data_IF_970944337310
#
_entry.id   IF_970944337310
#
_cell.length_a   1.000
_cell.length_b   1.000
_cell.length_c   1.000
_cell.angle_alpha   90.00
_cell.angle_beta   90.00
_cell.angle_gamma   90.00
#
_symmetry.space_group_name_H-M   'P 1'
#
loop_
_entity.id
_entity.type
_entity.pdbx_description
1 polymer ?
#
# COMPACT_ATOMS: atom_id res chain seq x y z
N UNK A 1 29.67 -4.86 0.02
CA UNK A 1 29.84 -3.73 1.13
C UNK A 1 28.61 -3.75 2.60
N UNK A 2 27.78 -4.43 2.08
CA UNK A 2 26.30 -4.71 3.85
C UNK A 2 26.98 -5.84 4.21
N UNK A 3 28.08 -6.74 4.00
CA UNK A 3 27.75 -7.46 4.54
C UNK A 3 29.48 -6.79 5.69
N UNK A 4 30.23 -5.99 5.16
CA UNK A 4 31.49 -5.45 6.42
C UNK A 4 30.43 -4.34 7.13
N UNK A 5 29.26 -4.32 6.82
CA UNK A 5 29.11 -3.20 7.34
C UNK A 5 27.83 -3.93 8.81
N UNK A 6 27.33 -4.86 8.04
CA UNK A 6 26.73 -5.76 9.31
C UNK A 6 27.76 -6.35 10.46
N UNK A 7 28.82 -7.03 10.00
CA UNK A 7 29.77 -7.65 10.64
C UNK A 7 30.40 -6.30 11.78
N UNK A 8 30.45 -4.88 11.54
CA UNK A 8 31.21 -3.51 12.01
C UNK A 8 30.11 -3.04 13.00
N UNK A 9 28.78 -3.47 12.77
CA UNK A 9 27.63 -3.06 13.98
C UNK A 9 27.60 -4.34 14.90
N UNK A 10 27.81 -5.50 14.76
CA UNK A 10 27.28 -6.68 15.13
C UNK A 10 28.24 -7.79 14.99
N UNK A 11 28.91 -8.41 15.79
CA UNK A 11 29.63 -9.90 15.34
C UNK A 11 28.70 -11.01 15.41
N UNK A 12 27.80 -10.82 15.83
CA UNK A 12 26.87 -12.29 15.81
C UNK A 12 26.45 -12.84 14.28
N UNK A 13 26.47 -13.83 14.60
CA UNK A 13 26.66 -14.73 12.96
C UNK A 13 25.25 -14.64 12.41
N UNK A 14 23.91 -14.21 13.78
CA UNK A 14 22.44 -14.31 12.96
C UNK A 14 22.53 -13.02 12.06
N UNK A 15 23.15 -12.08 12.76
CA UNK A 15 22.70 -10.52 12.22
C UNK A 15 23.28 -11.06 11.05
N UNK A 16 24.29 -11.27 10.37
CA UNK A 16 24.48 -11.75 8.93
C UNK A 16 24.11 -12.84 8.16
N UNK A 17 23.54 -13.59 8.98
CA UNK A 17 22.30 -14.63 8.52
C UNK A 17 21.03 -13.53 8.23
N UNK A 18 20.82 -13.22 8.84
CA UNK A 18 19.35 -12.73 8.25
C UNK A 18 19.38 -11.67 7.65
N UNK A 19 20.82 -10.60 7.46
CA UNK A 19 21.16 -9.64 6.48
C UNK A 19 21.15 -10.43 4.91
N UNK A 20 21.53 -12.17 5.05
CA UNK A 20 21.55 -12.97 4.07
C UNK A 20 20.05 -13.09 3.19
N UNK A 21 19.48 -13.07 4.43
CA UNK A 21 17.86 -13.60 3.82
C UNK A 21 16.93 -12.22 3.77
N UNK A 22 16.86 -11.17 4.43
CA UNK A 22 16.27 -10.10 3.92
C UNK A 22 17.08 -9.55 2.47
N UNK A 23 18.47 -9.64 2.33
CA UNK A 23 18.99 -9.22 1.07
C UNK A 23 18.63 -10.26 -0.08
N UNK A 24 18.41 -11.67 0.08
CA UNK A 24 17.88 -12.42 -0.66
C UNK A 24 16.00 -11.93 -0.96
N UNK A 25 15.29 -11.85 -0.37
CA UNK A 25 13.97 -11.18 -0.51
C UNK A 25 13.61 -10.13 -0.96
N UNK A 26 14.64 -9.16 -0.83
CA UNK A 26 15.31 -7.67 -2.11
C UNK A 26 15.51 -8.03 -2.83
N UNK A 27 15.96 -9.48 -3.42
CA UNK A 27 16.63 -9.49 -4.38
C UNK A 27 15.17 -10.22 -5.43
N UNK A 28 14.35 -11.19 -4.34
CA UNK A 28 13.42 -11.52 -5.02
C UNK A 28 12.11 -10.72 -5.35
N UNK A 29 11.75 -9.33 -4.66
CA UNK A 29 10.94 -8.38 -5.00
C UNK A 29 11.36 -7.41 -5.84
N UNK A 30 12.94 -7.53 -6.52
CA UNK A 30 13.00 -6.30 -8.17
C UNK A 30 13.25 -8.00 -8.78
N UNK A 31 12.86 -8.96 -8.54
CA UNK A 31 12.90 -9.70 -9.73
C UNK A 31 11.40 -10.04 -10.27
N UNK A 32 10.77 -9.86 -9.67
CA UNK A 32 8.99 -10.11 -9.61
C UNK A 32 8.85 -8.54 -9.37
N UNK A 33 9.67 -7.23 -9.69
CA UNK A 33 9.03 -6.25 -10.01
C UNK A 33 8.06 -5.23 -9.42
N UNK A 34 7.94 -6.20 -7.99
CA UNK A 34 7.28 -5.73 -6.61
C UNK A 34 7.60 -4.68 -5.98
N UNK A 35 7.32 -3.17 -5.82
CA UNK A 35 7.70 -1.89 -5.88
C UNK A 35 7.85 -2.29 -4.49
N UNK A 36 8.70 -2.29 -3.67
CA UNK A 36 9.08 -2.72 -2.39
C UNK A 36 8.68 -1.48 -1.23
N UNK A 37 9.16 -0.23 -1.85
CA UNK A 37 8.72 1.19 -1.12
C UNK A 37 7.07 1.42 -0.76
N UNK A 38 6.34 0.67 -1.62
CA UNK A 38 4.93 0.69 -1.85
C UNK A 38 4.64 -0.25 -0.54
N UNK A 39 4.84 -1.20 -0.83
CA UNK A 39 4.82 -2.77 0.43
C UNK A 39 4.93 -2.47 1.85
N UNK A 40 6.69 -1.43 1.75
CA UNK A 40 6.78 -1.19 2.90
C UNK A 40 6.06 0.09 3.76
N UNK A 41 5.57 1.02 3.13
CA UNK A 41 4.75 2.02 3.17
C UNK A 41 3.32 1.61 3.81
N UNK A 42 3.00 0.77 3.01
CA UNK A 42 1.37 0.02 3.60
C UNK A 42 1.61 -1.07 4.77
N UNK A 43 2.69 -1.62 4.68
CA UNK A 43 2.82 -2.21 5.87
C UNK A 43 3.24 -1.60 7.34
N UNK A 44 3.53 -0.71 7.33
CA UNK A 44 3.95 0.29 8.67
C UNK A 44 2.77 1.65 9.05
N UNK A 45 1.69 1.97 7.84
CA UNK A 45 1.19 2.81 7.43
C UNK A 45 -0.65 1.92 8.01
N UNK A 46 -0.64 0.80 7.68
CA UNK A 46 -1.86 -0.12 8.14
C UNK A 46 -2.00 -0.07 9.29
N UNK A 47 -0.90 -0.59 9.94
CA UNK A 47 -1.39 -0.76 11.56
C UNK A 47 -1.95 0.00 12.03
N UNK A 48 -0.85 1.33 11.76
CA UNK A 48 -1.33 2.93 12.30
C UNK A 48 -2.87 3.28 12.25
N UNK A 49 -3.14 2.97 10.68
CA UNK A 49 -4.93 3.78 10.08
C UNK A 49 -5.56 2.77 11.21
N UNK A 50 -5.46 1.68 11.46
CA UNK A 50 -6.17 0.75 12.36
C UNK A 50 -6.43 1.19 13.68
N UNK A 51 -5.11 1.34 14.30
CA UNK A 51 -5.34 1.70 15.63
C UNK A 51 -6.06 3.00 16.00
N UNK A 52 -6.01 4.18 14.42
CA UNK A 52 -6.37 5.61 14.77
C UNK A 52 -7.99 5.04 14.63
N UNK A 53 -8.37 3.85 13.46
CA UNK A 53 -9.59 3.79 13.55
C UNK A 53 -10.37 2.87 15.00
N UNK A 54 -10.20 2.48 14.94
CA UNK A 54 -10.61 1.64 16.71
C UNK A 54 -10.79 3.05 17.61
N UNK A 55 -9.08 3.93 17.85
CA UNK A 55 -9.45 4.40 18.61
C UNK A 55 -10.70 5.86 18.56
N UNK A 56 -11.22 6.06 16.73
CA UNK A 56 -12.23 6.69 16.72
C UNK A 56 -13.33 6.35 17.44
N UNK A 57 -13.40 5.02 16.50
CA UNK A 57 -14.57 4.29 17.36
C UNK A 57 -15.00 3.87 18.60
N UNK A 58 -13.67 3.43 19.53
CA UNK A 58 -13.81 3.69 20.46
C UNK A 58 -14.43 4.75 21.47
N UNK A 59 -14.04 6.26 21.10
CA UNK A 59 -14.15 7.52 21.65
C UNK A 59 -15.99 7.67 21.42
N UNK A 60 -16.58 7.34 20.07
CA UNK A 60 -17.82 7.04 19.42
C UNK A 60 -18.78 5.61 19.91
N UNK A 61 -18.30 5.26 21.04
CA UNK A 61 -18.95 4.59 22.21
C UNK A 61 -19.31 3.05 20.94
N UNK A 62 -18.46 2.62 19.79
CA UNK A 62 -18.69 2.01 19.04
C UNK A 62 -19.82 2.76 17.79
N UNK A 63 -20.30 4.38 17.28
CA UNK A 63 -21.22 4.40 16.80
C UNK A 63 -19.96 4.52 15.41
N UNK A 64 -21.05 3.63 14.62
CA UNK A 64 -19.92 4.02 12.80
C UNK A 64 -20.62 5.36 12.53
N UNK A 65 -21.42 5.84 12.58
CA UNK A 65 -22.09 7.12 11.62
C UNK A 65 -21.23 8.32 12.36
N UNK A 66 -20.53 8.06 13.16
CA UNK A 66 -19.40 9.17 13.71
C UNK A 66 -18.40 9.36 12.44
N UNK A 67 -18.18 8.28 11.64
CA UNK A 67 -17.20 8.47 11.00
C UNK A 67 -17.88 9.31 9.10
N UNK A 68 -18.96 9.78 9.02
CA UNK A 68 -20.02 10.23 8.33
C UNK A 68 -20.79 11.69 8.50
N UNK A 69 -20.91 11.12 10.00
CA UNK A 69 -21.69 12.62 10.76
C UNK A 69 -21.35 13.99 10.80
N UNK A 70 -19.43 13.50 10.82
CA UNK A 70 -18.68 15.08 10.78
C UNK A 70 -18.12 15.53 9.90
N UNK A 71 -18.32 16.74 9.38
CA UNK A 71 -18.45 16.98 7.79
C UNK A 71 -17.09 16.86 7.50
N UNK A 72 -16.21 16.92 7.93
CA UNK A 72 -14.60 16.95 8.11
C UNK A 72 -13.93 15.23 7.63
N UNK A 73 -14.54 14.95 8.19
CA UNK A 73 -14.20 13.55 8.48
C UNK A 73 -14.94 12.30 7.21
N UNK A 74 -16.63 12.84 6.98
CA UNK A 74 -17.09 12.41 5.69
C UNK A 74 -16.31 13.64 4.30
N UNK A 75 -16.05 14.55 4.23
CA UNK A 75 -14.91 14.87 3.22
C UNK A 75 -14.12 14.21 3.11
N UNK A 76 -13.34 13.97 4.13
CA UNK A 76 -11.82 13.11 3.89
C UNK A 76 -11.85 12.02 3.28
N UNK A 77 -13.49 11.09 3.85
CA UNK A 77 -13.37 9.73 3.27
C UNK A 77 -13.71 9.48 1.64
N UNK A 78 -14.57 10.75 1.31
CA UNK A 78 -15.10 11.26 0.37
C UNK A 78 -14.00 11.35 -0.59
N UNK A 79 -13.16 11.80 -0.52
CA UNK A 79 -11.70 12.30 -0.88
C UNK A 79 -10.82 10.76 -0.94
N UNK A 80 -10.67 10.28 -0.04
CA UNK A 80 -9.91 8.66 0.09
C UNK A 80 -10.47 8.18 -0.75
N UNK A 81 -12.28 7.72 -1.03
CA UNK A 81 -12.77 7.01 -2.18
C UNK A 81 -12.38 7.64 -3.48
N UNK A 82 -12.22 8.96 -4.00
CA UNK A 82 -11.88 9.30 -4.82
C UNK A 82 -10.78 9.13 -5.66
N UNK A 83 -9.82 9.08 -4.93
CA UNK A 83 -8.45 8.90 -5.14
C UNK A 83 -8.40 7.36 -5.24
N UNK A 84 -8.65 6.30 -4.59
CA UNK A 84 -9.08 5.13 -4.87
C UNK A 84 -9.52 4.26 -6.05
N UNK A 85 -10.58 4.93 -6.59
CA UNK A 85 -11.51 4.60 -7.46
C UNK A 85 -11.69 5.37 -8.66
N UNK A 86 -10.95 6.33 -8.58
CA UNK A 86 -10.86 7.06 -9.66
C UNK A 86 -9.87 6.90 -10.97
N UNK A 87 -8.82 6.14 -10.94
CA UNK A 87 -7.28 5.56 -11.43
C UNK A 87 -8.07 4.09 -11.99
N UNK A 88 -8.76 3.17 -11.41
CA UNK A 88 -9.55 2.41 -11.45
C UNK A 88 -10.82 2.35 -12.44
N UNK A 89 -11.70 3.73 -12.24
CA UNK A 89 -12.57 3.59 -13.02
C UNK A 89 -11.89 4.08 -14.75
N UNK A 90 -11.23 5.24 -14.75
CA UNK A 90 -10.47 5.80 -16.04
C UNK A 90 -9.76 4.73 -16.72
N UNK A 91 -8.81 3.89 -15.57
CA UNK A 91 -8.05 2.58 -16.63
C UNK A 91 -9.50 1.57 -17.30
N UNK A 92 -10.64 1.66 -16.73
CA UNK A 92 -11.89 0.36 -17.46
C UNK A 92 -12.12 1.15 -18.26
N UNK A 93 -12.82 2.41 -18.33
CA UNK A 93 -12.97 3.18 -19.62
C UNK A 93 -12.24 3.39 -20.85
N UNK A 94 -11.00 3.55 -20.64
CA UNK A 94 -10.07 3.25 -21.70
C UNK A 94 -9.63 2.27 -22.26
N UNK A 95 -9.93 1.17 -21.01
CA UNK A 95 -9.85 -0.40 -21.62
C UNK A 95 -11.30 -0.77 -22.66
N UNK A 96 -12.39 -0.01 -22.50
CA UNK A 96 -13.24 -0.47 -23.59
C UNK A 96 -13.35 0.50 -24.65
N UNK A 97 -12.83 1.74 -24.63
CA UNK A 97 -12.54 2.66 -25.51
C UNK A 97 -11.55 2.06 -26.83
N UNK A 98 -10.62 1.18 -26.34
CA UNK A 98 -9.19 0.62 -27.01
C UNK A 98 -9.71 -0.76 -27.71
N UNK A 99 -11.03 -1.58 -27.11
CA UNK A 99 -11.93 -2.58 -27.94
C UNK A 99 -12.19 -2.30 -28.96
N UNK A 100 -13.29 -0.66 -28.88
CA UNK A 100 -13.90 -0.17 -30.18
C UNK A 100 -12.78 0.27 -31.21
N UNK A 101 -12.29 0.22 -30.68
CA UNK A 101 -11.32 0.93 -31.79
C UNK A 101 -10.44 -0.53 -32.91
N UNK A 102 -10.27 -1.41 -31.74
CA UNK A 102 -9.67 -3.11 -32.66
C UNK A 102 -11.30 -3.15 -33.06
N UNK A 103 -12.30 -3.11 -32.42
CA UNK A 103 -13.29 -3.88 -33.58
C UNK A 103 -13.55 -3.18 -34.66
N UNK A 104 -13.65 -2.12 -34.43
CA UNK A 104 -13.86 -1.18 -35.77
C UNK A 104 -12.76 -1.21 -36.95
N UNK A 105 -11.54 -0.96 -36.13
CA UNK A 105 -10.53 -1.37 -37.76
C UNK A 105 -9.92 -3.22 -38.00
N UNK A 106 -10.88 -3.98 -37.16
CA UNK A 106 -10.87 -5.60 -37.61
C UNK A 106 -11.98 -5.94 -39.13
N UNK A 107 -13.18 -4.95 -38.97
CA UNK A 107 -14.12 -4.67 -40.23
C UNK A 107 -13.86 -3.50 -41.21
#
# INVERSE_FOLDING_TARGET
FALVGVWGLSTSWMDIALMCGLGLIGYMARVYDFPIAPALIGLILGPQAEIQLRRALAVSQNDWTVLVSTPISAGLLAVAALVLVLPLLLRRMRRAERRIEEEVAAK
#
